data_IF_139260855408
#
_entry.id   IF_139260855408
#
_cell.length_a   1.000
_cell.length_b   1.000
_cell.length_c   1.000
_cell.angle_alpha   90.00
_cell.angle_beta   90.00
_cell.angle_gamma   90.00
#
_symmetry.space_group_name_H-M   'P 1'
#
loop_
_entity.id
_entity.type
_entity.pdbx_description
1 polymer ?
#
# COMPACT_ATOMS: atom_id res chain seq x y z
N UNK A 1 -35.98 29.79 47.59
CA UNK A 1 -36.33 28.86 46.69
C UNK A 1 -35.14 29.62 45.61
N UNK A 2 -34.20 29.18 45.03
CA UNK A 2 -32.99 30.15 44.86
C UNK A 2 -32.55 29.39 43.00
N UNK A 3 -32.67 30.22 42.30
CA UNK A 3 -31.38 30.57 41.08
C UNK A 3 -31.16 29.28 40.70
N UNK A 4 -32.06 27.97 40.17
CA UNK A 4 -31.55 26.69 39.30
C UNK A 4 -32.20 26.47 38.31
N UNK A 5 -32.87 27.10 37.83
CA UNK A 5 -33.82 26.73 36.40
C UNK A 5 -33.36 27.64 35.49
N UNK A 6 -31.94 27.53 34.99
CA UNK A 6 -32.11 28.34 33.57
C UNK A 6 -30.56 28.06 32.98
N UNK A 7 -30.49 26.18 32.83
CA UNK A 7 -29.27 25.71 31.60
C UNK A 7 -29.90 24.36 31.15
N UNK A 8 -31.14 24.36 30.89
CA UNK A 8 -31.42 22.99 30.07
C UNK A 8 -32.00 23.54 28.74
N UNK A 9 -31.61 24.11 27.94
CA UNK A 9 -32.19 24.39 26.38
C UNK A 9 -30.87 24.91 25.49
N UNK A 10 -29.93 24.42 25.52
CA UNK A 10 -28.95 24.77 24.02
C UNK A 10 -27.87 23.36 23.53
N UNK A 11 -28.50 22.41 23.54
CA UNK A 11 -27.56 21.39 23.09
C UNK A 11 -28.90 20.70 21.92
N UNK A 12 -29.29 21.87 20.83
CA UNK A 12 -29.57 21.43 19.43
C UNK A 12 -28.30 21.14 18.56
N UNK A 13 -28.96 19.41 18.57
CA UNK A 13 -27.77 18.62 18.42
C UNK A 13 -27.26 18.97 16.60
N UNK A 14 -26.17 19.73 16.72
CA UNK A 14 -25.50 19.54 15.63
C UNK A 14 -24.82 18.32 15.26
N UNK A 15 -25.84 17.40 14.81
CA UNK A 15 -25.88 16.06 13.65
C UNK A 15 -25.39 17.12 12.31
N UNK A 16 -24.66 17.50 12.64
CA UNK A 16 -24.15 17.85 11.37
C UNK A 16 -23.35 16.81 11.05
N UNK A 17 -23.88 16.13 9.74
CA UNK A 17 -23.80 15.21 9.17
C UNK A 17 -21.82 14.70 8.88
N UNK A 18 -21.63 13.80 9.70
CA UNK A 18 -20.71 13.07 9.93
C UNK A 18 -20.32 12.30 8.15
N UNK A 19 -20.50 13.09 7.34
CA UNK A 19 -19.82 12.40 6.30
C UNK A 19 -18.76 11.59 6.40
N UNK A 20 -18.18 10.94 6.89
CA UNK A 20 -17.03 10.11 7.35
C UNK A 20 -16.38 9.56 5.26
N UNK A 21 -15.90 10.52 5.35
CA UNK A 21 -14.93 9.87 4.20
C UNK A 21 -14.70 8.76 4.64
N UNK A 22 -15.28 7.13 3.89
CA UNK A 22 -14.71 5.70 4.24
C UNK A 22 -13.14 5.67 4.48
N UNK A 23 -12.53 6.60 5.54
CA UNK A 23 -11.08 6.07 5.72
C UNK A 23 -10.73 4.06 5.45
N UNK A 24 -10.44 4.17 4.31
CA UNK A 24 -10.03 2.33 3.61
C UNK A 24 -8.97 2.26 4.48
N UNK A 25 -8.99 0.71 5.25
CA UNK A 25 -7.55 0.42 6.09
C UNK A 25 -7.29 1.19 7.13
N UNK A 26 -6.96 0.65 8.31
CA UNK A 26 -5.89 1.17 9.23
C UNK A 26 -5.24 0.26 9.52
N UNK A 27 -4.14 1.20 10.10
CA UNK A 27 -2.89 0.80 10.48
C UNK A 27 -2.56 1.02 12.50
N UNK A 28 -2.36 -0.33 12.80
CA UNK A 28 -1.94 0.24 14.28
C UNK A 28 -0.25 -0.52 14.60
N UNK A 29 0.28 -0.30 15.74
CA UNK A 29 1.73 -0.34 15.68
C UNK A 29 1.51 -0.59 17.30
N UNK A 30 2.23 -1.53 17.85
CA UNK A 30 1.81 -1.95 19.44
C UNK A 30 3.56 -2.31 19.73
N UNK A 31 4.44 -1.88 20.29
CA UNK A 31 5.38 -2.23 21.23
C UNK A 31 5.69 -2.45 22.46
N UNK A 32 5.80 -3.64 22.05
CA UNK A 32 6.59 -4.45 23.86
C UNK A 32 7.88 -4.49 24.45
N UNK A 33 8.26 -3.52 25.00
CA UNK A 33 9.28 -3.55 25.56
C UNK A 33 9.80 -4.92 26.63
N UNK A 34 9.14 -5.67 26.97
CA UNK A 34 9.49 -6.66 27.56
C UNK A 34 9.94 -7.49 27.06
N UNK A 35 9.15 -7.50 25.52
CA UNK A 35 9.87 -8.64 24.60
C UNK A 35 10.60 -8.23 23.76
N UNK A 36 10.58 -6.52 23.61
CA UNK A 36 12.04 -6.03 22.60
C UNK A 36 11.54 -5.84 21.52
N UNK A 37 10.11 -6.10 20.79
CA UNK A 37 9.61 -6.58 19.33
C UNK A 37 8.26 -5.34 19.55
N UNK A 38 8.16 -5.37 18.16
CA UNK A 38 6.71 -4.16 17.67
C UNK A 38 6.12 -5.26 16.60
N UNK A 39 4.55 -5.54 17.17
CA UNK A 39 3.53 -5.94 16.26
C UNK A 39 3.17 -4.88 15.27
N UNK A 40 2.98 -4.92 14.46
CA UNK A 40 2.07 -4.05 12.94
C UNK A 40 0.59 -4.98 12.94
N UNK A 41 -0.24 -4.11 12.79
CA UNK A 41 -1.36 -5.00 12.73
C UNK A 41 -2.44 -3.98 11.20
N UNK A 42 -2.76 -4.54 10.37
CA UNK A 42 -3.52 -3.71 9.67
C UNK A 42 -5.29 -4.07 9.47
N UNK A 43 -6.11 -3.29 9.45
CA UNK A 43 -7.25 -3.79 8.53
C UNK A 43 -7.34 -3.28 6.92
N UNK A 44 -7.75 -4.44 6.21
CA UNK A 44 -8.07 -4.52 4.89
C UNK A 44 -8.94 -4.22 4.86
N UNK A 45 -10.11 -2.69 4.51
CA UNK A 45 -11.15 -2.26 4.09
C UNK A 45 -11.37 -2.23 2.93
N UNK A 46 -12.73 -2.96 2.39
CA UNK A 46 -12.78 -3.14 0.78
C UNK A 46 -14.26 -3.17 0.64
N UNK A 47 -14.83 -2.58 -0.10
CA UNK A 47 -16.61 -3.15 0.04
C UNK A 47 -16.97 -4.34 -0.84
N UNK A 48 -16.05 -5.34 -1.05
CA UNK A 48 -16.71 -6.72 -1.44
C UNK A 48 -15.40 -7.26 -0.94
N UNK A 49 -15.61 -8.77 -1.28
CA UNK A 49 -14.54 -9.97 -0.95
C UNK A 49 -13.41 -9.59 -2.10
N UNK A 50 -12.35 -9.40 -1.36
CA UNK A 50 -10.71 -9.34 -1.91
C UNK A 50 -10.11 -10.48 -2.41
N UNK A 51 -10.76 -11.48 -2.16
CA UNK A 51 -9.86 -13.13 -2.50
C UNK A 51 -8.84 -12.91 -1.96
N UNK A 52 -8.66 -12.33 -0.42
CA UNK A 52 -7.00 -12.91 -0.24
C UNK A 52 -6.71 -13.68 0.03
N UNK A 53 -5.01 -14.70 -0.44
CA UNK A 53 -4.52 -15.74 0.15
C UNK A 53 -3.05 -15.01 0.82
N UNK A 54 -2.93 -15.95 1.57
CA UNK A 54 -1.28 -16.45 2.53
C UNK A 54 -0.63 -17.22 1.54
N UNK A 55 0.52 -16.33 1.01
CA UNK A 55 1.54 -17.58 0.20
C UNK A 55 3.07 -17.10 0.54
N UNK A 56 3.57 -17.98 0.39
CA UNK A 56 5.03 -18.32 0.54
C UNK A 56 5.59 -18.04 -0.57
N UNK A 57 6.60 -16.97 -0.53
CA UNK A 57 7.61 -16.92 -1.49
C UNK A 57 9.09 -17.06 -1.28
N UNK A 58 9.68 -18.16 -2.41
CA UNK A 58 11.14 -18.48 -1.77
C UNK A 58 11.80 -17.38 -2.08
N UNK A 59 13.42 -17.69 -1.44
CA UNK A 59 14.43 -16.43 -2.01
C UNK A 59 14.36 -16.78 -3.83
N UNK A 60 15.05 -16.22 -4.34
CA UNK A 60 14.91 -16.45 -6.06
C UNK A 60 14.04 -16.67 -6.95
N UNK A 61 12.83 -16.46 -6.26
CA UNK A 61 11.28 -16.26 -7.17
C UNK A 61 11.55 -15.47 -8.23
N UNK A 62 10.99 -15.55 -9.45
CA UNK A 62 11.03 -14.75 -10.52
C UNK A 62 10.01 -13.45 -10.16
N UNK A 63 9.96 -12.19 -10.16
CA UNK A 63 8.77 -11.42 -10.19
C UNK A 63 9.43 -10.65 -11.61
N UNK A 64 8.41 -9.54 -11.20
CA UNK A 64 8.40 -8.85 -12.31
C UNK A 64 7.95 -7.09 -11.29
N UNK A 65 8.60 -5.89 -12.08
CA UNK A 65 8.80 -4.52 -12.03
C UNK A 65 7.07 -4.21 -12.51
N UNK A 66 6.44 -4.92 -13.42
CA UNK A 66 5.61 -4.67 -14.11
C UNK A 66 3.99 -5.16 -13.26
N UNK A 67 3.19 -4.40 -13.55
CA UNK A 67 1.54 -5.08 -13.01
C UNK A 67 1.18 -6.03 -13.87
N UNK A 68 0.39 -6.95 -13.51
CA UNK A 68 0.39 -8.21 -14.20
C UNK A 68 -1.11 -8.12 -15.30
N UNK A 69 -1.05 -9.04 -16.07
CA UNK A 69 -2.60 -8.27 -16.87
C UNK A 69 -3.50 -9.55 -16.53
N UNK A 70 -4.58 -9.11 -16.16
CA UNK A 70 -5.85 -9.66 -15.78
C UNK A 70 -6.99 -9.76 -16.17
N UNK A 71 -7.49 -10.93 -16.47
CA UNK A 71 -8.88 -11.06 -17.49
C UNK A 71 -8.54 -10.53 -18.93
N UNK A 72 -6.56 -10.34 -19.45
CA UNK A 72 -6.51 -9.94 -20.71
C UNK A 72 -6.05 -8.66 -20.82
N UNK A 73 -6.63 -7.85 -19.79
CA UNK A 73 -6.42 -6.49 -19.29
C UNK A 73 -4.57 -6.12 -19.21
N UNK A 74 -3.54 -5.80 -20.01
CA UNK A 74 -3.04 -5.08 -19.66
C UNK A 74 -2.97 -3.96 -18.38
N UNK A 75 -2.33 -4.15 -17.19
CA UNK A 75 -2.29 -3.01 -16.08
C UNK A 75 -0.90 -1.92 -16.26
N UNK A 76 0.07 -2.27 -16.80
CA UNK A 76 1.05 -1.41 -17.49
C UNK A 76 1.05 -0.66 -18.09
N UNK A 77 0.24 0.32 -17.59
CA UNK A 77 -0.14 1.60 -18.33
C UNK A 77 1.11 2.38 -18.57
N UNK A 78 1.97 2.59 -18.16
CA UNK A 78 3.28 3.25 -18.29
C UNK A 78 4.50 2.20 -19.78
N UNK A 79 4.17 1.02 -19.22
CA UNK A 79 4.95 0.13 -20.12
C UNK A 79 6.07 0.57 -20.52
N UNK A 80 7.20 1.21 -19.23
CA UNK A 80 8.72 1.27 -19.40
C UNK A 80 8.81 0.11 -18.07
N UNK A 81 8.10 -0.14 -16.95
CA UNK A 81 8.13 -1.20 -15.79
C UNK A 81 7.92 -2.28 -16.29
N UNK A 82 9.17 -3.05 -16.42
CA UNK A 82 9.11 -4.44 -17.41
C UNK A 82 10.19 -5.27 -17.60
N UNK A 83 10.65 -5.09 -16.03
CA UNK A 83 11.74 -5.85 -15.62
C UNK A 83 11.47 -6.82 -14.84
N UNK A 84 11.78 -8.49 -15.33
CA UNK A 84 11.85 -9.32 -14.20
C UNK A 84 13.54 -9.42 -13.65
N UNK A 85 13.16 -9.66 -11.99
CA UNK A 85 14.04 -10.12 -11.19
C UNK A 85 14.10 -11.06 -10.16
N UNK A 86 14.92 -11.25 -9.57
CA UNK A 86 15.17 -12.51 -8.06
C UNK A 86 14.92 -11.89 -7.25
N UNK A 87 14.06 -12.67 -6.67
CA UNK A 87 13.80 -11.90 -5.31
C UNK A 87 14.96 -12.13 -4.54
N UNK A 88 15.45 -11.29 -3.32
CA UNK A 88 16.72 -11.65 -2.58
C UNK A 88 16.36 -12.58 -1.15
N UNK A 89 15.13 -11.83 -1.09
CA UNK A 89 14.68 -12.73 0.82
C UNK A 89 13.66 -12.90 0.62
N UNK A 90 13.45 -14.46 1.07
CA UNK A 90 12.02 -15.20 1.21
C UNK A 90 11.21 -14.18 1.87
N UNK A 91 9.70 -14.04 1.52
CA UNK A 91 8.57 -13.59 2.38
C UNK A 91 7.56 -14.11 2.51
N UNK A 92 6.54 -13.82 3.16
CA UNK A 92 4.99 -14.19 3.02
C UNK A 92 4.26 -12.86 2.63
N UNK A 93 3.30 -12.92 2.05
CA UNK A 93 2.40 -11.72 1.57
C UNK A 93 0.72 -12.48 1.67
N UNK A 94 0.03 -11.02 1.66
CA UNK A 94 -1.16 -11.42 1.37
C UNK A 94 -1.77 -10.65 -0.24
N UNK A 95 -1.88 -11.38 -0.85
CA UNK A 95 -2.28 -11.65 -2.48
C UNK A 95 -3.49 -11.34 -2.77
N UNK A 96 -4.21 -10.49 -2.82
CA UNK A 96 -5.78 -9.86 -2.85
C UNK A 96 -6.00 -9.77 -4.66
N UNK A 97 -7.52 -10.43 -5.12
CA UNK A 97 -8.11 -10.11 -6.61
C UNK A 97 -7.39 -10.75 -7.81
N UNK A 98 -7.94 -12.67 -7.09
CA UNK A 98 -7.13 -13.78 -7.57
C UNK A 98 -5.80 -13.53 -7.72
N UNK A 99 -5.14 -12.78 -6.36
CA UNK A 99 -3.57 -12.77 -6.48
C UNK A 99 -2.55 -12.37 -7.21
N UNK A 100 -3.25 -11.26 -7.66
CA UNK A 100 -2.60 -10.57 -8.68
C UNK A 100 -1.89 -8.97 -7.67
N UNK A 101 -2.55 -9.01 -7.12
CA UNK A 101 -2.16 -7.96 -5.94
C UNK A 101 -1.66 -8.20 -4.97
N UNK A 102 -0.35 -7.77 -4.45
CA UNK A 102 -0.10 -7.92 -3.52
C UNK A 102 -0.16 -6.76 -2.02
N UNK A 103 -1.23 -6.84 -1.50
CA UNK A 103 -1.56 -5.98 -0.24
C UNK A 103 -0.60 -5.76 0.90
N UNK A 104 -0.23 -6.45 1.30
CA UNK A 104 1.12 -6.67 2.42
C UNK A 104 2.55 -8.01 2.19
N UNK A 105 3.27 -7.66 2.76
CA UNK A 105 4.49 -8.51 2.69
C UNK A 105 5.23 -8.30 3.96
N UNK A 106 5.69 -9.52 4.29
CA UNK A 106 6.80 -9.56 5.57
C UNK A 106 8.09 -10.13 5.21
N UNK A 107 9.04 -9.91 5.10
CA UNK A 107 10.24 -10.56 4.72
C UNK A 107 10.64 -11.22 5.66
N UNK A 108 11.52 -12.42 5.32
CA UNK A 108 12.82 -12.84 6.45
C UNK A 108 13.59 -12.54 7.04
N UNK A 109 13.71 -11.39 7.24
CA UNK A 109 14.37 -10.26 8.28
C UNK A 109 13.30 -9.50 8.66
N UNK A 110 12.26 -9.47 8.58
CA UNK A 110 11.27 -8.85 9.64
C UNK A 110 10.81 -7.29 9.30
N UNK A 111 11.36 -7.20 7.60
CA UNK A 111 10.37 -5.84 7.28
C UNK A 111 9.53 -5.93 6.83
N UNK A 112 8.19 -5.58 6.75
CA UNK A 112 6.89 -5.52 6.78
C UNK A 112 6.83 -4.45 5.69
N UNK A 113 5.98 -4.53 4.43
CA UNK A 113 5.65 -3.62 3.83
C UNK A 113 3.76 -3.49 3.29
N UNK A 114 3.58 -2.33 3.28
CA UNK A 114 1.72 -2.51 3.09
C UNK A 114 1.53 -1.13 2.31
N UNK A 115 0.41 -1.59 1.73
CA UNK A 115 -0.18 -0.53 0.62
C UNK A 115 -1.45 -0.68 1.41
N UNK A 116 -1.85 0.80 1.61
CA UNK A 116 -3.31 1.34 2.37
C UNK A 116 -3.66 2.26 1.20
N UNK A 117 -5.50 2.58 1.47
CA UNK A 117 -5.94 3.54 0.61
C UNK A 117 -5.41 4.46 0.94
N UNK A 118 -5.40 5.57 -0.07
CA UNK A 118 -4.91 7.00 -0.25
C UNK A 118 -5.88 7.49 -0.71
N UNK A 119 -7.02 8.45 -0.81
CA UNK A 119 -7.88 8.83 -1.34
C UNK A 119 -7.45 10.37 -2.21
N UNK A 120 -6.19 10.52 -2.75
CA UNK A 120 -5.45 11.59 -3.43
C UNK A 120 -5.44 10.82 -4.66
N UNK A 121 -5.36 12.17 -6.16
CA UNK A 121 -5.04 11.86 -7.09
C UNK A 121 -3.51 11.60 -7.35
N UNK A 122 -3.34 10.34 -7.64
CA UNK A 122 -2.10 9.22 -7.84
C UNK A 122 -1.89 9.83 -9.66
N UNK A 123 -1.03 10.29 -9.25
CA UNK A 123 -0.18 10.41 -10.53
C UNK A 123 1.50 9.98 -11.01
N UNK A 124 1.84 9.81 -11.98
CA UNK A 124 3.09 9.25 -12.32
C UNK A 124 4.21 10.25 -11.87
N UNK A 125 5.27 9.69 -10.96
CA UNK A 125 6.24 11.12 -10.64
C UNK A 125 6.70 12.13 -11.79
N UNK A 126 6.51 12.95 -11.66
CA UNK A 126 6.56 14.30 -12.62
C UNK A 126 7.96 14.55 -12.99
N UNK A 127 8.78 14.11 -12.02
CA UNK A 127 10.67 14.09 -11.90
C UNK A 127 10.89 12.81 -12.00
N UNK A 128 10.99 12.39 -13.42
CA UNK A 128 11.88 11.26 -13.27
C UNK A 128 13.60 11.57 -13.29
N UNK A 129 13.98 10.64 -12.25
CA UNK A 129 15.56 10.47 -12.18
C UNK A 129 16.53 9.39 -13.53
N UNK A 130 17.25 10.13 -14.10
CA UNK A 130 17.73 9.20 -15.14
C UNK A 130 18.33 8.67 -14.65
N UNK A 131 18.68 6.71 -14.52
CA UNK A 131 19.43 5.94 -13.91
C UNK A 131 18.75 5.27 -12.76
N UNK A 132 17.59 6.07 -11.98
CA UNK A 132 16.85 4.67 -11.38
C UNK A 132 15.55 4.36 -12.34
N UNK A 133 15.44 3.35 -11.70
CA UNK A 133 14.69 1.99 -12.06
C UNK A 133 13.22 2.87 -12.05
N UNK A 134 12.58 1.84 -13.13
CA UNK A 134 11.31 2.10 -12.94
C UNK A 134 10.41 0.92 -12.81
N UNK A 135 9.31 1.23 -11.91
CA UNK A 135 8.78 0.01 -11.39
C UNK A 135 7.02 0.63 -11.04
N UNK A 136 6.23 0.07 -11.59
CA UNK A 136 5.02 0.04 -11.42
C UNK A 136 4.64 -0.10 -10.01
N UNK A 137 3.60 0.74 -9.87
CA UNK A 137 3.31 1.35 -8.37
C UNK A 137 2.27 0.12 -7.36
N UNK A 138 1.95 -0.91 -8.22
CA UNK A 138 1.19 -2.25 -7.86
C UNK A 138 2.48 -2.77 -7.52
N UNK A 139 3.18 -2.94 -8.18
CA UNK A 139 4.62 -3.85 -7.68
C UNK A 139 5.45 -3.04 -6.90
N UNK A 140 5.79 -2.34 -6.43
CA UNK A 140 6.76 -0.81 -5.79
C UNK A 140 6.78 -1.48 -4.41
N UNK A 141 5.58 -1.87 -3.53
CA UNK A 141 5.77 -2.40 -2.04
C UNK A 141 6.77 -4.02 -2.15
N UNK A 142 5.82 -5.13 -2.59
CA UNK A 142 6.46 -5.69 -3.19
C UNK A 142 7.74 -5.86 -3.71
N UNK A 143 8.31 -5.32 -4.74
CA UNK A 143 9.75 -5.04 -4.54
C UNK A 143 10.68 -4.47 -3.69
N UNK A 144 10.32 -3.76 -3.30
CA UNK A 144 10.82 -2.90 -1.75
C UNK A 144 10.95 -4.50 -0.72
N UNK A 145 10.03 -5.24 -0.55
CA UNK A 145 10.09 -6.01 0.66
C UNK A 145 10.81 -7.09 0.22
N UNK A 146 11.01 -7.57 -1.54
CA UNK A 146 11.56 -8.67 -1.73
C UNK A 146 13.06 -8.55 -1.72
N UNK A 147 13.70 -7.46 -2.04
CA UNK A 147 15.07 -6.60 -1.91
C UNK A 147 15.65 -6.07 -0.57
N UNK A 148 14.73 -5.13 -0.17
CA UNK A 148 15.74 -4.68 1.25
C UNK A 148 15.38 -5.38 2.52
N UNK A 149 16.48 -5.83 3.49
CA UNK A 149 16.23 -6.41 4.83
C UNK A 149 15.94 -5.18 6.14
N UNK A 150 16.25 -4.33 5.41
CA UNK A 150 16.02 -3.35 7.07
C UNK A 150 15.66 -1.83 6.36
N UNK A 151 15.18 -0.86 6.62
CA UNK A 151 14.72 0.37 6.68
C UNK A 151 15.94 1.94 5.85
N UNK A 152 17.11 1.09 6.17
CA UNK A 152 17.83 1.92 5.52
C UNK A 152 18.33 1.61 3.89
N UNK A 153 18.09 0.32 3.69
CA UNK A 153 18.06 -0.21 2.67
C UNK A 153 16.42 0.15 1.38
N UNK A 154 15.63 0.23 2.28
CA UNK A 154 14.08 0.79 1.96
C UNK A 154 14.39 2.07 1.35
N UNK A 155 14.98 3.16 1.96
CA UNK A 155 14.83 4.57 1.60
C UNK A 155 16.08 4.09 0.50
N UNK A 156 17.02 3.43 0.14
CA UNK A 156 18.05 3.73 -0.93
C UNK A 156 17.38 3.20 -1.67
N UNK A 157 16.35 2.19 -1.58
CA UNK A 157 15.64 1.57 -2.69
C UNK A 157 14.48 2.85 -3.79
N UNK A 158 13.75 3.28 -2.40
CA UNK A 158 12.78 4.57 -2.76
C UNK A 158 14.00 5.80 -3.38
N UNK A 159 14.81 5.86 -3.10
CA UNK A 159 15.84 6.86 -3.95
C UNK A 159 16.20 6.50 -5.06
N UNK A 160 16.22 5.15 -5.01
CA UNK A 160 17.21 4.83 -6.83
C UNK A 160 15.67 4.12 -7.51
N UNK A 161 14.63 4.61 -7.16
CA UNK A 161 13.10 4.16 -8.05
C UNK A 161 12.39 5.33 -8.66
N UNK A 162 12.14 4.83 -9.39
CA UNK A 162 10.91 5.89 -10.50
C UNK A 162 9.85 4.70 -10.27
N UNK A 163 8.97 5.75 -9.45
CA UNK A 163 7.43 4.81 -9.50
C UNK A 163 6.49 5.23 -10.57
N UNK A 164 6.27 4.51 -11.17
CA UNK A 164 5.43 4.21 -11.96
C UNK A 164 3.71 4.25 -11.84
N UNK A 165 2.73 5.52 -12.66
CA UNK A 165 1.54 4.89 -12.70
C UNK A 165 1.30 3.63 -13.51
N UNK A 166 -0.11 3.35 -12.98
CA UNK A 166 -0.89 1.53 -13.72
C UNK A 166 -1.87 1.89 -13.12
N UNK A 167 -3.02 0.77 -14.69
CA UNK A 167 -3.72 0.91 -14.38
C UNK A 167 -4.19 -0.33 -13.09
N UNK A 168 -5.40 -0.21 -12.27
CA UNK A 168 -5.72 -0.83 -11.61
C UNK A 168 -7.09 -1.80 -11.33
N UNK A 169 -7.28 -3.14 -11.56
CA UNK A 169 -8.37 -3.84 -11.91
C UNK A 169 -8.39 -5.60 -11.52
N UNK A 170 -9.10 -6.42 -12.02
CA UNK A 170 -8.99 -7.22 -11.16
C UNK A 170 -9.94 -7.71 -10.06
N UNK A 171 -10.55 -6.59 -9.86
CA UNK A 171 -11.32 -6.56 -7.71
C UNK A 171 -12.60 -7.42 -9.34
N UNK A 172 -12.91 -8.08 -7.89
CA UNK A 172 -14.36 -8.98 -8.55
C UNK A 172 -15.40 -8.35 -8.02
N UNK A 173 -16.41 -7.93 -8.93
CA UNK A 173 -17.53 -7.32 -8.64
C UNK A 173 -17.51 -5.75 -9.13
N UNK A 174 -16.72 -4.99 -9.09
CA UNK A 174 -16.33 -3.26 -9.70
C UNK A 174 -15.35 -3.68 -10.34
N UNK A 175 -14.29 -3.94 -10.62
CA UNK A 175 -13.03 -3.45 -11.92
C UNK A 175 -13.00 -5.06 -12.35
N UNK A 176 -13.90 -5.47 -13.31
CA UNK A 176 -13.85 -7.21 -13.38
C UNK A 176 -13.28 -6.88 -15.22
N UNK A 177 -13.70 -8.04 -15.80
CA UNK A 177 -12.61 -7.81 -17.21
C UNK A 177 -12.91 -6.71 -18.13
N UNK A 178 -13.78 -5.87 -17.86
CA UNK A 178 -14.29 -4.97 -18.75
C UNK A 178 -13.93 -3.32 -18.08
N UNK A 179 -13.49 -3.19 -16.84
CA UNK A 179 -12.98 -2.29 -16.24
C UNK A 179 -11.90 -2.05 -15.31
N UNK A 180 -11.07 -0.62 -15.62
CA UNK A 180 -10.23 -0.43 -14.82
C UNK A 180 -10.27 1.00 -14.12
N UNK A 181 -9.85 1.40 -13.13
CA UNK A 181 -9.34 2.48 -12.65
C UNK A 181 -7.85 3.05 -13.44
N UNK A 182 -7.54 4.18 -13.64
CA UNK A 182 -6.02 4.45 -14.01
C UNK A 182 -5.10 4.82 -13.68
N UNK A 183 -5.21 4.99 -12.17
CA UNK A 183 -4.20 4.68 -11.01
C UNK A 183 -4.81 3.71 -10.14
N UNK A 184 -3.65 3.27 -9.12
CA UNK A 184 -3.57 2.59 -7.84
C UNK A 184 -4.12 3.81 -7.09
N UNK A 185 -5.09 3.52 -6.02
CA UNK A 185 -5.42 4.90 -4.87
C UNK A 185 -4.98 4.10 -3.19
N UNK A 186 -3.42 4.28 -3.94
CA UNK A 186 -2.77 3.71 -2.24
C UNK A 186 -1.28 4.30 -2.40
N UNK A 187 -1.19 4.47 -0.50
CA UNK A 187 0.53 4.64 -0.26
C UNK A 187 0.99 3.54 0.19
N UNK A 188 2.06 3.58 0.51
CA UNK A 188 3.46 2.30 0.98
C UNK A 188 3.71 3.15 2.12
N UNK A 189 3.66 1.77 3.04
CA UNK A 189 4.10 2.22 4.46
C UNK A 189 5.26 0.83 4.92
N UNK A 190 6.40 0.82 5.34
CA UNK A 190 7.20 0.02 5.22
C UNK A 190 7.40 -0.07 6.63
N UNK A 191 8.13 -0.92 7.83
CA UNK A 191 8.17 -0.91 8.94
C UNK A 191 9.11 -2.30 9.35
N UNK A 192 9.64 -2.07 10.37
CA UNK A 192 10.82 -3.09 11.06
C UNK A 192 10.93 -3.91 12.68
N UNK A 193 10.95 -4.14 13.13
CA UNK A 193 11.06 -4.97 14.43
C UNK A 193 10.97 -3.91 15.52
N UNK A 194 11.46 -2.37 15.31
CA UNK A 194 11.92 -1.94 16.33
C UNK A 194 10.59 -0.55 15.74
N UNK A 195 9.74 -1.01 15.14
CA UNK A 195 8.24 0.03 14.98
C UNK A 195 8.76 1.71 14.49
N UNK A 196 9.62 1.88 13.85
CA UNK A 196 10.02 2.97 12.77
C UNK A 196 9.48 2.37 11.75
N UNK A 197 8.99 3.53 10.57
CA UNK A 197 8.36 3.51 9.79
C UNK A 197 8.58 4.60 8.70
N UNK A 198 9.07 4.61 7.54
CA UNK A 198 8.87 5.28 6.18
C UNK A 198 7.43 4.64 5.64
N UNK A 199 6.95 5.99 4.96
CA UNK A 199 5.55 6.38 4.78
C UNK A 199 6.10 6.89 3.05
N UNK A 200 5.66 6.44 2.14
CA UNK A 200 5.68 6.80 0.44
C UNK A 200 4.75 6.86 -0.04
N UNK A 201 4.23 8.37 -0.23
CA UNK A 201 2.99 8.76 -0.65
C UNK A 201 3.69 9.45 -2.75
N UNK A 202 2.46 9.30 -3.46
CA UNK A 202 2.72 9.97 -4.35
C UNK A 202 1.70 11.02 -4.77
N UNK A 203 1.47 12.28 -4.46
CA UNK A 203 0.51 13.26 -4.46
C UNK A 203 1.27 14.42 -5.33
N UNK A 204 -0.13 14.82 -6.02
CA UNK A 204 0.28 15.68 -7.27
C UNK A 204 1.58 15.10 -8.01
N UNK A 205 2.15 13.96 -8.27
CA UNK A 205 3.41 13.92 -9.25
C UNK A 205 4.32 13.73 -8.54
N UNK A 206 4.09 13.79 -7.19
CA UNK A 206 5.73 14.10 -6.30
C UNK A 206 5.79 12.73 -5.44
N UNK A 207 6.79 12.40 -5.32
CA UNK A 207 7.65 11.08 -4.45
C UNK A 207 7.50 11.69 -3.25
N UNK A 208 6.95 11.71 -2.08
CA UNK A 208 7.07 11.86 -0.79
C UNK A 208 7.78 10.76 0.34
N UNK A 209 8.34 10.80 1.07
CA UNK A 209 8.99 9.46 2.15
C UNK A 209 10.32 10.65 3.32
#
# INVERSE_FOLDING_TARGET
MKKQVLALALAATTMGTISGVAEACTRALYHSSALNTTMVTRSMDWEGYDQAVVRGVPRGTILDTRAPTVYGVDLNKSGVANQAYKSKHAMIEIASYDAEFVSEAINEHGLLGQVLYLNTDWQDEKTLEKGNKDIDGQQFMQYVVANAKNLDEVQAIIENTNIRDQKFGGVPGKYDAESTVDHLPGHYMFADNSGETILVEMVNGEKRF
#
